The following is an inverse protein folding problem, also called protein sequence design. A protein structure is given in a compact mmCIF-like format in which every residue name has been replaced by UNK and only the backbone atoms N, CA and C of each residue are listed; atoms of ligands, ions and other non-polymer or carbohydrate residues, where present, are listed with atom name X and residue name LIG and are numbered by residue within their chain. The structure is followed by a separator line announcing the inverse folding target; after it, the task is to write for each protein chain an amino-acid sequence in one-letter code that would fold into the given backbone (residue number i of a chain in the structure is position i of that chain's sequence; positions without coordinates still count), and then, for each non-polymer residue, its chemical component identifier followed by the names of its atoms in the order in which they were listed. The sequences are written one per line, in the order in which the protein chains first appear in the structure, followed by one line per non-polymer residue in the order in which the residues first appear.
data_IF_782965210830
#
_entry.id   IF_782965210830
#
_cell.length_a   1.000
_cell.length_b   1.000
_cell.length_c   1.000
_cell.angle_alpha   90.00
_cell.angle_beta   90.00
_cell.angle_gamma   90.00
#
_symmetry.space_group_name_H-M   'P 1'
#
loop_
_entity.id
_entity.type
_entity.pdbx_description
1 polymer ?
#
# COMPACT_ATOMS: atom_id res chain seq x y z
N UNK A 1 11.48 44.37 -7.97
CA UNK A 1 11.03 43.20 -8.04
C UNK A 1 10.67 42.75 -6.73
N UNK A 2 9.02 42.58 -6.79
CA UNK A 2 8.00 42.05 -5.78
C UNK A 2 8.69 40.72 -5.34
N UNK A 3 9.23 40.64 -3.96
CA UNK A 3 9.31 39.22 -3.62
C UNK A 3 7.94 38.93 -3.48
N UNK A 4 7.41 37.20 -4.29
CA UNK A 4 6.46 36.52 -3.95
C UNK A 4 6.01 36.60 -2.61
N UNK A 5 4.96 36.72 -2.49
CA UNK A 5 3.93 36.32 -1.15
C UNK A 5 4.57 35.12 -0.52
N UNK A 6 5.19 34.77 0.88
CA UNK A 6 6.05 33.34 0.91
C UNK A 6 4.31 32.09 0.72
N UNK A 7 3.36 32.66 1.32
CA UNK A 7 1.98 32.11 1.08
C UNK A 7 1.39 31.67 -0.36
N UNK A 8 1.87 32.56 -1.14
CA UNK A 8 1.30 32.10 -2.62
C UNK A 8 2.66 30.85 -3.17
N UNK A 9 3.40 31.09 -2.79
CA UNK A 9 4.77 30.20 -3.06
C UNK A 9 4.55 28.58 -2.47
N UNK A 10 4.18 28.72 -1.63
CA UNK A 10 3.96 27.66 -0.61
C UNK A 10 2.69 26.72 -1.14
N UNK A 11 1.69 27.42 -2.14
CA UNK A 11 0.37 27.01 -1.97
C UNK A 11 0.51 26.10 -3.58
N UNK A 12 1.09 27.13 -4.48
CA UNK A 12 1.64 26.71 -5.71
C UNK A 12 2.59 25.55 -5.84
N UNK A 13 3.69 24.93 -4.79
CA UNK A 13 4.27 24.40 -4.51
C UNK A 13 3.12 23.18 -4.23
N UNK A 14 2.86 23.35 -3.25
CA UNK A 14 1.60 22.23 -3.04
C UNK A 14 0.99 21.62 -3.99
N UNK A 15 0.20 22.37 -4.43
CA UNK A 15 -0.82 21.90 -5.96
C UNK A 15 -0.11 21.59 -6.75
N UNK A 16 1.44 22.07 -7.32
CA UNK A 16 2.17 21.09 -7.95
C UNK A 16 3.02 19.69 -7.66
N UNK A 17 2.81 19.57 -6.46
CA UNK A 17 3.10 18.29 -5.59
C UNK A 17 1.86 17.41 -5.72
N UNK A 18 1.07 17.81 -5.48
CA UNK A 18 -0.39 16.92 -5.81
C UNK A 18 -0.86 16.40 -7.20
N UNK A 19 -0.56 17.37 -7.85
CA UNK A 19 -0.58 17.41 -9.33
C UNK A 19 0.19 16.23 -9.62
N UNK A 20 1.55 16.10 -9.14
CA UNK A 20 2.57 15.35 -10.06
C UNK A 20 2.57 13.82 -8.95
N UNK A 21 2.02 13.91 -8.01
CA UNK A 21 1.89 12.97 -7.17
C UNK A 21 0.27 11.94 -7.81
N UNK A 22 -0.69 12.70 -8.61
CA UNK A 22 -1.56 12.40 -8.83
C UNK A 22 -1.76 11.85 -10.36
N UNK A 23 -0.85 12.04 -11.11
CA UNK A 23 -0.50 12.30 -12.29
C UNK A 23 0.13 10.88 -12.43
N UNK A 24 1.00 10.63 -11.59
CA UNK A 24 2.37 9.74 -11.62
C UNK A 24 1.74 8.28 -10.39
N UNK A 25 1.45 8.48 -9.45
CA UNK A 25 1.09 7.68 -8.15
C UNK A 25 -0.50 7.78 -8.21
N UNK A 26 -1.43 8.16 -9.15
CA UNK A 26 -2.72 8.23 -8.57
C UNK A 26 -3.31 7.02 -8.52
N UNK A 27 -2.71 5.50 -9.51
CA UNK A 27 -3.07 4.24 -9.34
C UNK A 27 -2.93 4.03 -8.04
N UNK A 28 -2.02 3.72 -7.65
CA UNK A 28 -1.19 3.19 -6.10
C UNK A 28 -2.36 4.19 -5.28
N UNK A 29 -1.97 5.36 -5.19
CA UNK A 29 -3.06 6.26 -4.25
C UNK A 29 -4.78 5.66 -3.90
N UNK A 30 -5.21 5.14 -5.04
CA UNK A 30 -6.22 5.28 -4.59
C UNK A 30 -6.45 3.81 -4.19
N UNK A 31 -5.73 2.85 -4.35
CA UNK A 31 -5.27 1.54 -3.87
C UNK A 31 -5.17 1.37 -2.54
N UNK A 32 -4.46 2.65 -1.82
CA UNK A 32 -3.91 2.71 -0.26
C UNK A 32 -5.35 3.27 -0.11
N UNK A 33 -5.67 4.30 -0.10
CA UNK A 33 -6.97 4.64 0.37
C UNK A 33 -7.80 4.05 0.83
N UNK A 34 -8.31 2.80 -0.22
CA UNK A 34 -9.51 2.31 -0.18
C UNK A 34 -9.09 0.29 0.62
N UNK A 35 -9.28 0.66 1.61
CA UNK A 35 -9.35 -0.42 2.62
C UNK A 35 -9.39 -1.89 1.75
N UNK A 36 -10.54 -2.03 1.02
CA UNK A 36 -10.90 -3.26 0.72
C UNK A 36 -10.08 -3.51 -0.44
N UNK A 37 -9.74 -2.54 -1.48
CA UNK A 37 -9.21 -2.29 -2.81
C UNK A 37 -7.73 -3.43 -2.85
N UNK A 38 -7.49 -2.42 -1.18
CA UNK A 38 -6.19 -3.01 -0.56
C UNK A 38 -5.69 -3.97 -0.02
N UNK A 39 -6.61 -4.92 0.39
CA UNK A 39 -6.94 -6.03 1.24
C UNK A 39 -6.93 -7.18 0.38
N UNK A 40 -7.82 -6.93 -1.11
CA UNK A 40 -8.00 -7.71 -2.27
C UNK A 40 -6.84 -7.54 -2.81
N UNK A 41 -5.71 -6.78 -3.09
CA UNK A 41 -4.45 -6.49 -3.51
C UNK A 41 -3.58 -7.42 -2.86
N UNK A 42 -3.77 -7.61 -1.38
CA UNK A 42 -2.77 -8.02 -1.01
C UNK A 42 -3.01 -9.69 -0.49
N UNK A 43 -4.15 -9.91 -0.95
CA UNK A 43 -4.66 -11.47 -1.12
C UNK A 43 -4.56 -11.88 -2.78
N UNK A 44 -4.73 -11.25 -3.19
CA UNK A 44 -4.54 -11.57 -4.78
C UNK A 44 -3.00 -11.48 -4.96
N UNK A 45 -2.28 -10.97 -4.20
CA UNK A 45 -0.66 -11.59 -4.14
C UNK A 45 0.05 -12.04 -3.44
N UNK A 46 -1.08 -13.28 -2.40
CA UNK A 46 -0.23 -13.99 -1.74
C UNK A 46 0.26 -13.68 -0.65
N UNK A 47 -0.28 -12.39 -0.26
CA UNK A 47 0.61 -11.92 0.49
C UNK A 47 0.23 -11.38 1.98
N UNK A 48 -1.49 -12.21 1.61
CA UNK A 48 -2.81 -11.88 2.92
C UNK A 48 -3.36 -13.75 2.91
N UNK A 49 -4.43 -13.28 3.70
CA UNK A 49 -4.78 -14.97 4.45
C UNK A 49 -6.12 -14.78 4.83
N UNK A 50 -6.92 -15.38 4.91
CA UNK A 50 -8.67 -15.07 4.50
C UNK A 50 -9.20 -16.44 6.01
N UNK A 51 -9.63 -16.19 7.25
CA UNK A 51 -10.17 -17.56 8.29
C UNK A 51 -11.77 -16.86 8.34
N UNK A 52 -12.05 -17.96 8.40
CA UNK A 52 -13.67 -18.00 8.53
C UNK A 52 -13.99 -18.80 9.58
N UNK A 53 -14.32 -18.28 10.51
CA UNK A 53 -15.04 -19.08 11.60
C UNK A 53 -16.47 -18.61 12.35
N UNK A 54 -17.57 -20.24 12.67
CA UNK A 54 -18.68 -19.94 13.36
C UNK A 54 -18.52 -19.21 14.97
N UNK A 55 -19.47 -18.68 14.83
CA UNK A 55 -19.54 -18.34 16.41
C UNK A 55 -21.20 -18.38 16.42
N UNK A 56 -21.23 -19.10 17.77
CA UNK A 56 -22.42 -19.21 17.84
C UNK A 56 -23.21 -18.21 19.00
N UNK A 57 -24.09 -17.54 18.46
CA UNK A 57 -24.62 -16.70 19.63
C UNK A 57 -25.15 -16.83 20.88
N UNK A 58 -26.05 -16.02 21.68
CA UNK A 58 -26.38 -16.49 22.65
C UNK A 58 -27.93 -17.11 22.48
N UNK A 59 -28.21 -16.82 21.41
CA UNK A 59 -29.98 -16.84 21.27
C UNK A 59 -29.69 -18.37 20.22
N UNK A 60 -28.48 -18.99 20.05
CA UNK A 60 -28.34 -20.19 19.62
C UNK A 60 -28.12 -20.08 17.51
N UNK A 61 -27.88 -18.95 17.05
CA UNK A 61 -28.28 -18.94 15.72
C UNK A 61 -25.98 -19.14 15.91
N UNK A 62 -25.70 -19.25 14.45
CA UNK A 62 -24.57 -19.29 14.17
C UNK A 62 -24.28 -18.08 12.80
N UNK A 63 -23.23 -17.33 13.66
CA UNK A 63 -22.74 -16.46 12.21
C UNK A 63 -21.11 -16.70 11.69
N UNK A 64 -21.06 -16.91 10.47
CA UNK A 64 -20.05 -16.92 9.95
C UNK A 64 -19.12 -15.52 10.07
N UNK A 65 -18.03 -15.41 10.61
CA UNK A 65 -17.21 -14.26 11.38
C UNK A 65 -15.67 -14.44 10.44
N UNK A 66 -15.53 -13.53 9.21
CA UNK A 66 -14.36 -13.77 8.11
C UNK A 66 -13.36 -12.84 9.03
N UNK A 67 -12.20 -12.94 9.14
CA UNK A 67 -10.82 -12.54 9.72
C UNK A 67 -10.12 -12.50 8.09
N UNK A 68 -9.45 -11.54 7.89
CA UNK A 68 -9.12 -11.26 6.89
C UNK A 68 -7.18 -10.51 7.43
N UNK A 69 -6.08 -10.71 7.25
CA UNK A 69 -5.04 -10.64 7.75
C UNK A 69 -4.02 -10.45 5.99
N UNK A 70 -3.42 -9.02 6.22
CA UNK A 70 -2.74 -8.74 5.64
C UNK A 70 -1.27 -7.98 6.26
N UNK A 71 -0.27 -7.67 5.27
CA UNK A 71 0.55 -6.46 5.84
C UNK A 71 0.20 -5.59 6.20
N UNK A 72 0.54 -4.64 7.44
CA UNK A 72 0.26 -3.43 7.76
C UNK A 72 1.19 -2.34 7.49
N UNK A 73 0.49 -1.90 6.08
CA UNK A 73 1.53 -0.48 5.74
C UNK A 73 1.57 0.68 6.77
N UNK A 74 2.84 0.92 7.08
CA UNK A 74 3.33 2.08 8.05
C UNK A 74 3.51 3.23 7.99
N UNK A 75 4.29 3.08 6.53
CA UNK A 75 5.04 4.45 6.15
C UNK A 75 5.02 4.39 4.46
N UNK A 76 4.44 5.72 3.87
CA UNK A 76 4.67 5.97 2.78
C UNK A 76 5.12 7.31 2.19
N UNK A 77 6.06 7.24 1.50
CA UNK A 77 6.75 8.40 0.88
C UNK A 77 7.20 8.35 -0.55
N UNK A 78 7.48 9.90 -1.26
CA UNK A 78 7.70 9.91 -2.62
C UNK A 78 9.25 11.10 -2.75
N UNK A 79 10.22 10.14 -3.20
CA UNK A 79 11.74 10.26 -3.17
C UNK A 79 12.64 10.27 -4.43
N UNK A 80 12.78 10.99 -4.90
CA UNK A 80 13.11 10.81 -6.54
C UNK A 80 12.49 10.52 -7.56
N UNK A 81 11.38 10.87 -7.64
CA UNK A 81 10.45 10.32 -8.37
C UNK A 81 9.95 9.01 -8.47
N UNK A 82 10.15 8.16 -6.91
CA UNK A 82 9.56 6.89 -6.97
C UNK A 82 8.75 7.54 -5.10
N UNK A 83 7.54 6.10 -5.48
CA UNK A 83 6.58 6.32 -4.04
C UNK A 83 7.53 4.80 -3.49
N UNK A 84 7.89 5.06 -2.12
CA UNK A 84 8.66 4.07 -1.55
C UNK A 84 7.63 3.93 -0.53
N UNK A 85 7.03 2.44 -0.18
CA UNK A 85 6.06 2.09 0.82
C UNK A 85 6.94 1.08 1.88
N UNK A 86 6.87 0.84 3.37
CA UNK A 86 6.99 0.24 4.03
C UNK A 86 5.61 -0.36 4.85
N UNK A 87 5.88 -1.76 4.64
CA UNK A 87 5.05 -3.37 5.70
C UNK A 87 5.68 -3.68 6.64
N UNK A 88 4.68 -3.48 7.35
CA UNK A 88 5.10 -4.74 8.46
C UNK A 88 5.08 -6.15 8.22
N UNK A 89 5.62 -6.77 7.84
CA UNK A 89 5.67 -8.56 7.21
C UNK A 89 4.65 -8.83 8.25
N UNK A 90 4.08 -9.77 7.87
CA UNK A 90 3.32 -10.83 8.48
C UNK A 90 4.15 -12.19 8.91
N UNK A 91 4.16 -12.70 10.56
CA UNK A 91 4.90 -13.93 10.74
C UNK A 91 4.54 -14.75 9.75
N UNK A 92 5.31 -15.46 9.38
CA UNK A 92 5.66 -16.69 8.70
C UNK A 92 5.48 -16.65 6.80
N UNK A 93 5.49 -15.28 6.46
CA UNK A 93 5.50 -14.70 5.21
C UNK A 93 7.20 -14.26 4.80
N UNK A 94 7.48 -15.26 4.06
CA UNK A 94 9.13 -15.22 3.51
C UNK A 94 9.61 -13.86 2.84
N UNK A 95 10.38 -12.91 2.67
CA UNK A 95 10.52 -11.93 2.11
C UNK A 95 10.76 -12.30 0.54
N UNK A 96 10.83 -13.73 -0.04
CA UNK A 96 11.23 -14.56 -1.23
C UNK A 96 9.46 -14.31 -2.05
N UNK A 97 8.16 -14.37 -1.10
CA UNK A 97 7.10 -14.41 -1.60
C UNK A 97 7.06 -12.75 -1.79
N UNK A 98 7.10 -11.54 -1.27
CA UNK A 98 6.93 -10.61 -1.74
C UNK A 98 7.62 -10.64 -3.00
N UNK A 99 8.54 -11.07 -3.24
CA UNK A 99 9.62 -11.28 -4.61
C UNK A 99 8.75 -11.71 -5.51
N UNK A 100 8.22 -12.82 -5.06
CA UNK A 100 6.80 -13.82 -6.20
C UNK A 100 5.45 -12.67 -6.56
N UNK A 101 5.20 -12.19 -5.46
CA UNK A 101 3.79 -11.20 -5.67
C UNK A 101 3.91 -10.07 -6.33
N UNK A 102 5.51 -9.34 -6.78
CA UNK A 102 5.63 -8.17 -7.31
C UNK A 102 4.97 -7.84 -8.80
N UNK A 103 4.85 -8.45 -9.53
CA UNK A 103 3.92 -8.43 -10.95
C UNK A 103 2.64 -8.07 -10.65
N UNK A 104 1.71 -9.17 -9.86
CA UNK A 104 0.23 -8.61 -9.24
C UNK A 104 0.13 -7.27 -8.79
N UNK A 105 1.33 -6.83 -7.84
CA UNK A 105 1.48 -5.86 -6.58
C UNK A 105 1.37 -4.53 -8.43
N UNK A 106 2.52 -4.73 -8.96
CA UNK A 106 3.27 -3.91 -10.01
C UNK A 106 1.51 -3.63 -10.96
N UNK A 107 1.23 -4.81 -11.27
CA UNK A 107 -0.32 -4.49 -11.85
C UNK A 107 -1.08 -3.83 -11.13
N UNK A 108 -1.71 -4.58 -9.84
CA UNK A 108 -2.83 -3.40 -9.14
C UNK A 108 -2.19 -2.53 -8.76
N UNK A 109 -0.95 -1.85 -8.37
CA UNK A 109 -0.32 -0.31 -8.18
C UNK A 109 -0.75 -0.11 -9.22
N UNK A 110 -0.67 -0.45 -10.24
CA UNK A 110 -0.79 0.61 -11.53
C UNK A 110 0.97 0.89 -12.11
N UNK A 111 1.57 0.83 -11.55
CA UNK A 111 2.90 1.43 -11.58
C UNK A 111 3.59 0.35 -12.64
N UNK A 112 4.73 1.14 -13.24
CA UNK A 112 5.54 0.80 -14.18
C UNK A 112 6.56 0.15 -13.93
N UNK A 113 7.25 0.07 -12.67
CA UNK A 113 8.08 -0.66 -12.19
C UNK A 113 7.66 -1.04 -10.66
N UNK A 114 7.98 -2.35 -10.34
CA UNK A 114 8.37 -2.31 -8.60
C UNK A 114 9.56 -2.97 -8.25
N UNK A 115 9.98 -2.51 -7.16
CA UNK A 115 11.29 -3.11 -6.55
C UNK A 115 10.30 -3.92 -5.06
N UNK A 116 11.02 -4.67 -4.77
CA UNK A 116 10.42 -5.37 -3.11
C UNK A 116 12.37 -5.61 -2.46
N UNK A 117 12.12 -5.80 -0.82
CA UNK A 117 13.39 -5.55 -0.66
C UNK A 117 13.26 -6.06 0.87
N UNK A 118 13.60 -6.37 1.59
CA UNK A 118 13.66 -7.24 3.13
C UNK A 118 15.03 -5.76 4.17
N UNK A 119 14.07 -5.21 4.66
CA UNK A 119 15.21 -4.41 5.23
C UNK A 119 15.41 -4.92 6.83
N UNK A 120 16.58 -4.71 7.80
CA UNK A 120 17.11 -5.18 8.30
C UNK A 120 15.98 -5.31 9.67
N UNK A 121 15.23 -4.74 9.91
CA UNK A 121 14.25 -4.92 11.09
C UNK A 121 12.67 -5.42 10.64
N UNK A 122 13.14 -6.40 9.86
CA UNK A 122 12.33 -7.56 8.88
C UNK A 122 11.07 -6.60 8.22
N UNK A 123 10.83 -5.60 8.10
CA UNK A 123 9.99 -4.88 7.21
C UNK A 123 10.28 -4.78 5.64
N UNK A 124 8.92 -5.17 4.70
CA UNK A 124 9.32 -4.85 3.54
C UNK A 124 9.12 -3.79 2.77
N UNK A 125 10.15 -2.58 1.95
CA UNK A 125 9.73 -1.93 1.63
C UNK A 125 9.34 -2.27 0.12
N UNK A 126 8.48 -1.54 -0.34
CA UNK A 126 8.14 -1.85 -1.98
C UNK A 126 8.45 -0.47 -2.38
N UNK A 127 9.07 -0.45 -3.77
CA UNK A 127 9.21 1.25 -4.42
C UNK A 127 8.31 0.96 -5.75
N UNK A 128 8.07 2.06 -6.03
CA UNK A 128 7.27 2.19 -7.59
C UNK A 128 7.82 2.98 -8.17
N UNK A 129 8.10 3.02 -9.86
CA UNK A 129 8.18 4.18 -10.52
C UNK A 129 6.58 4.12 -11.09
N UNK A 130 6.09 5.23 -11.63
CA UNK A 130 4.79 6.10 -12.02
C UNK A 130 4.84 5.41 -13.55
#
# INVERSE_FOLDING_TARGET
MSAADPTVEAQAIEEAITEYLRGTFGGALRVLRDPEAFAQLMLGAGLGWRRTDARVNPNGTVTEVETLTVPTLVWVGCMNGQLAMVFENLLGLPATQWAAASETLRSGFRAATIETAEHTDGNIVVTLTG
#
